data_IF_569799551407
#
_entry.id   IF_569799551407
#
_cell.length_a   1.000
_cell.length_b   1.000
_cell.length_c   1.000
_cell.angle_alpha   90.00
_cell.angle_beta   90.00
_cell.angle_gamma   90.00
#
_symmetry.space_group_name_H-M   'P 1'
#
loop_
_entity.id
_entity.type
_entity.pdbx_description
1 polymer ?
#
# COMPACT_ATOMS: atom_id res chain seq x y z
N UNK A 1 -1.44 4.67 -24.36
CA UNK A 1 -1.02 4.18 -24.05
C UNK A 1 0.27 5.31 -22.28
N UNK A 2 0.72 6.28 -23.01
CA UNK A 2 1.73 6.93 -22.18
C UNK A 2 1.13 8.00 -21.52
N UNK A 3 -0.25 8.57 -22.02
CA UNK A 3 -0.90 9.59 -21.09
C UNK A 3 -1.82 8.83 -20.01
N UNK A 4 -2.15 7.12 -20.09
CA UNK A 4 -2.28 6.30 -18.87
C UNK A 4 -1.77 6.33 -17.59
N UNK A 5 -0.62 5.74 -18.57
CA UNK A 5 0.96 5.14 -17.43
C UNK A 5 1.18 6.62 -16.43
N UNK A 6 0.81 7.98 -17.24
CA UNK A 6 1.06 9.45 -16.73
C UNK A 6 -0.01 9.63 -15.66
N UNK A 7 -1.00 9.28 -15.80
CA UNK A 7 -2.29 9.38 -15.38
C UNK A 7 -2.02 8.45 -13.86
N UNK A 8 -1.63 7.18 -13.96
CA UNK A 8 -1.66 6.21 -12.54
C UNK A 8 -0.25 7.03 -12.14
N UNK A 9 0.32 7.56 -12.65
CA UNK A 9 1.85 7.97 -11.85
C UNK A 9 1.66 9.21 -10.96
N UNK A 10 0.61 10.17 -11.49
CA UNK A 10 0.34 11.29 -10.73
C UNK A 10 -0.76 10.99 -10.12
N UNK A 11 -1.68 9.82 -10.01
CA UNK A 11 -2.49 9.07 -8.66
C UNK A 11 -1.75 8.95 -7.99
N UNK A 12 -0.34 8.25 -8.19
CA UNK A 12 0.38 7.61 -6.75
C UNK A 12 1.15 8.62 -6.22
N UNK A 13 1.75 9.50 -7.24
CA UNK A 13 2.47 10.36 -6.33
C UNK A 13 1.54 11.23 -5.88
N UNK A 14 0.28 11.31 -5.61
CA UNK A 14 -0.77 12.40 -5.03
C UNK A 14 -1.42 11.74 -3.79
N UNK A 15 -1.17 10.69 -3.85
CA UNK A 15 -1.11 9.53 -2.65
C UNK A 15 -0.28 9.74 -2.41
N UNK A 16 1.11 9.53 -2.60
CA UNK A 16 2.01 9.87 -1.37
C UNK A 16 2.34 10.91 -0.94
N UNK A 17 2.09 12.22 -1.43
CA UNK A 17 2.34 13.22 -0.90
C UNK A 17 1.22 13.60 0.04
N UNK A 18 -0.09 13.28 0.05
CA UNK A 18 -1.15 13.32 0.89
C UNK A 18 -0.24 12.48 2.10
N UNK A 19 -0.30 11.21 1.71
CA UNK A 19 0.04 9.86 2.81
C UNK A 19 1.00 10.10 4.01
N UNK A 20 2.06 10.93 3.68
CA UNK A 20 3.41 11.73 4.48
C UNK A 20 2.93 12.62 5.64
N UNK A 21 1.95 13.33 5.02
CA UNK A 21 1.14 13.78 6.11
C UNK A 21 0.35 13.28 7.19
N UNK A 22 0.05 11.69 7.10
CA UNK A 22 -0.28 10.92 8.14
C UNK A 22 0.83 10.58 9.13
N UNK A 23 2.07 10.61 8.62
CA UNK A 23 3.11 10.10 9.50
C UNK A 23 3.29 10.80 10.96
N UNK A 24 2.90 12.11 10.75
CA UNK A 24 3.00 12.87 11.86
C UNK A 24 2.24 12.47 13.14
N UNK A 25 0.87 12.49 13.08
CA UNK A 25 -0.36 12.10 13.73
C UNK A 25 -0.60 10.72 14.03
N UNK A 26 0.19 9.77 12.78
CA UNK A 26 -0.24 8.45 13.16
C UNK A 26 1.16 8.27 14.40
N UNK A 27 2.37 8.51 14.45
CA UNK A 27 3.45 8.72 15.41
C UNK A 27 3.39 9.38 16.69
N UNK A 28 2.27 10.36 16.66
CA UNK A 28 1.61 11.01 17.70
C UNK A 28 0.82 10.33 18.06
N UNK A 29 -0.12 9.55 17.73
CA UNK A 29 -0.97 8.85 18.70
C UNK A 29 -0.74 7.11 18.78
N UNK A 30 0.36 6.53 18.41
CA UNK A 30 1.12 5.32 18.29
C UNK A 30 1.90 5.90 20.23
N UNK A 31 2.80 7.21 20.32
CA UNK A 31 2.91 7.36 21.32
C UNK A 31 2.12 7.50 22.76
N UNK A 32 1.07 8.13 21.99
CA UNK A 32 -0.14 8.67 23.14
C UNK A 32 -0.86 7.23 23.63
N UNK A 33 -0.64 6.12 23.05
CA UNK A 33 -1.25 4.91 23.70
C UNK A 33 -0.55 4.99 24.95
N UNK A 34 0.60 4.81 25.06
CA UNK A 34 1.45 4.75 26.59
C UNK A 34 0.81 5.20 27.67
N UNK A 35 0.67 6.57 27.36
CA UNK A 35 0.45 7.48 28.27
C UNK A 35 -1.21 7.25 28.70
N UNK A 36 -1.78 7.10 27.91
CA UNK A 36 -3.04 6.75 27.92
C UNK A 36 -3.64 5.84 28.52
N UNK A 37 -2.45 4.74 28.35
CA UNK A 37 -2.85 3.38 29.07
C UNK A 37 -2.35 3.13 30.24
N UNK A 38 -1.05 3.98 31.03
CA UNK A 38 -0.17 3.81 32.22
C UNK A 38 -0.31 5.05 32.86
N UNK A 39 -0.68 5.90 32.20
CA UNK A 39 -1.17 7.07 33.45
C UNK A 39 -2.47 7.64 33.66
N UNK A 40 -3.19 8.00 32.14
CA UNK A 40 -4.46 8.44 32.18
C UNK A 40 -5.78 7.07 32.70
N UNK A 41 -5.47 5.99 32.00
CA UNK A 41 -6.12 4.64 32.39
C UNK A 41 -7.24 4.77 31.69
N UNK A 42 -7.66 5.80 30.55
CA UNK A 42 -8.85 5.59 29.54
C UNK A 42 -8.60 5.94 27.98
N UNK A 43 -9.07 5.91 27.27
CA UNK A 43 -9.06 6.57 25.92
C UNK A 43 -8.19 5.67 25.10
N UNK A 44 -7.06 4.82 26.15
CA UNK A 44 -5.95 3.69 25.42
C UNK A 44 -6.35 3.35 24.05
N UNK A 45 -7.55 2.51 24.14
CA UNK A 45 -8.42 1.72 23.12
C UNK A 45 -8.65 2.23 22.19
N UNK A 46 -9.97 3.81 22.14
CA UNK A 46 -10.32 4.53 20.89
C UNK A 46 -8.62 5.14 20.41
N UNK A 47 -7.66 5.58 21.11
CA UNK A 47 -6.47 5.90 20.56
C UNK A 47 -5.72 5.19 19.62
N UNK A 48 -6.23 3.52 19.75
CA UNK A 48 -5.48 1.95 19.32
C UNK A 48 -6.51 1.84 18.33
N UNK A 49 -7.59 2.08 18.35
CA UNK A 49 -8.48 2.73 16.91
C UNK A 49 -8.34 3.35 15.95
N UNK A 50 -8.06 4.50 16.32
CA UNK A 50 -7.71 5.85 15.35
C UNK A 50 -6.26 5.19 14.73
N UNK A 51 -5.23 4.47 15.44
CA UNK A 51 -3.90 4.25 15.17
C UNK A 51 -4.27 3.34 14.05
N UNK A 52 -4.81 2.21 14.28
CA UNK A 52 -5.11 1.27 13.48
C UNK A 52 -5.63 1.40 11.78
N UNK A 53 -6.31 2.69 11.94
CA UNK A 53 -7.07 3.07 11.00
C UNK A 53 -5.70 4.13 10.08
N UNK A 54 -5.16 4.85 10.76
CA UNK A 54 -4.25 5.83 10.22
C UNK A 54 -3.11 4.91 10.17
N UNK A 55 -2.43 3.69 10.54
CA UNK A 55 -2.13 3.34 10.29
C UNK A 55 -1.81 1.77 8.91
N UNK A 56 -3.34 1.47 8.76
CA UNK A 56 -3.43 0.66 7.87
C UNK A 56 -3.67 1.76 6.46
N UNK A 57 -4.28 3.12 6.01
CA UNK A 57 -4.26 4.06 5.10
C UNK A 57 -2.72 4.21 4.97
N UNK A 58 -1.74 4.51 5.67
CA UNK A 58 -0.20 4.71 5.31
C UNK A 58 0.57 3.76 4.85
N UNK A 59 0.23 2.67 5.33
CA UNK A 59 0.92 1.60 5.13
C UNK A 59 0.37 0.97 3.54
N UNK A 60 -0.77 1.03 2.99
CA UNK A 60 -1.52 0.87 2.06
C UNK A 60 -0.64 1.64 0.79
N UNK A 61 -0.51 3.00 0.90
CA UNK A 61 0.11 4.22 0.36
C UNK A 61 1.72 4.27 0.53
N UNK A 62 2.26 4.06 1.29
CA UNK A 62 4.07 3.77 1.66
C UNK A 62 4.55 2.47 1.04
N UNK A 63 3.56 0.91 1.17
CA UNK A 63 4.12 -0.01 0.97
C UNK A 63 4.41 0.13 -0.85
N UNK A 64 3.07 0.48 -1.88
CA UNK A 64 2.90 0.76 -2.90
C UNK A 64 4.43 1.68 -3.14
N UNK A 65 4.45 2.99 -2.26
CA UNK A 65 5.65 4.01 -3.14
C UNK A 65 7.01 3.03 -2.91
N UNK A 66 7.22 2.42 -2.06
CA UNK A 66 8.49 1.42 -1.35
C UNK A 66 8.69 0.47 -2.78
N UNK A 67 7.65 0.02 -3.00
CA UNK A 67 7.83 -1.01 -4.32
C UNK A 67 7.81 -0.29 -5.21
N UNK A 68 7.41 0.87 -5.66
CA UNK A 68 7.64 1.63 -7.20
C UNK A 68 9.07 2.07 -6.76
N UNK A 69 9.73 2.79 -5.73
CA UNK A 69 11.07 3.00 -5.71
C UNK A 69 12.17 1.87 -6.14
N UNK A 70 11.41 1.13 -5.93
CA UNK A 70 12.71 -0.33 -5.74
C UNK A 70 13.48 -0.81 -4.89
N UNK A 71 12.63 0.52 -3.65
CA UNK A 71 13.31 0.29 -2.37
C UNK A 71 12.84 -0.33 -1.06
N UNK A 72 12.76 -1.45 -1.56
CA UNK A 72 11.99 -2.82 -0.40
C UNK A 72 13.55 -3.55 -0.33
N UNK A 73 13.94 -3.31 1.01
CA UNK A 73 15.50 -3.44 1.88
C UNK A 73 15.58 -4.59 1.32
N UNK A 74 14.73 -5.66 1.40
CA UNK A 74 14.94 -7.34 1.26
C UNK A 74 15.70 -7.84 0.01
N UNK A 75 14.89 -6.89 -0.85
CA UNK A 75 14.86 -7.53 -1.94
C UNK A 75 16.25 -6.54 -3.31
N UNK A 76 16.47 -5.51 -2.42
CA UNK A 76 17.78 -4.92 -3.26
C UNK A 76 18.93 -5.48 -2.46
N UNK A 77 18.72 -6.06 -1.17
CA UNK A 77 19.96 -6.97 -0.79
C UNK A 77 20.30 -8.34 -1.72
N UNK A 78 19.14 -9.06 -1.86
CA UNK A 78 19.32 -9.90 -2.53
C UNK A 78 19.48 -9.88 -4.35
N UNK A 79 19.11 -8.62 -4.44
CA UNK A 79 19.08 -8.01 -5.67
C UNK A 79 20.98 -7.29 -6.16
N UNK A 80 21.21 -7.22 -5.57
CA UNK A 80 22.76 -6.88 -5.39
C UNK A 80 23.42 -8.34 -6.46
N UNK A 81 23.16 -9.04 -5.96
CA UNK A 81 23.70 -9.92 -6.53
C UNK A 81 23.67 -10.42 -8.09
N UNK A 82 22.28 -10.06 -8.82
CA UNK A 82 22.18 -9.95 -9.98
C UNK A 82 22.26 -8.73 -10.74
N UNK A 83 22.11 -9.06 -12.25
CA UNK A 83 22.73 -8.01 -13.35
C UNK A 83 21.43 -6.90 -13.26
N UNK A 84 21.58 -6.07 -13.69
CA UNK A 84 20.67 -4.77 -13.48
C UNK A 84 19.69 -5.01 -14.44
N UNK A 85 19.43 -6.04 -15.75
CA UNK A 85 18.22 -6.59 -15.95
C UNK A 85 18.02 -7.27 -16.06
N UNK A 86 18.10 -8.54 -15.54
CA UNK A 86 17.55 -9.74 -14.61
C UNK A 86 16.79 -9.14 -13.38
N UNK A 87 17.39 -7.96 -12.63
CA UNK A 87 16.75 -7.63 -11.48
C UNK A 87 15.42 -7.02 -12.19
N UNK A 88 15.32 -6.04 -13.26
CA UNK A 88 14.09 -5.59 -13.62
C UNK A 88 13.11 -6.47 -14.51
N UNK A 89 13.95 -7.77 -14.86
CA UNK A 89 12.73 -8.62 -15.14
C UNK A 89 11.98 -9.47 -14.44
N UNK A 90 13.11 -9.68 -13.16
CA UNK A 90 12.49 -10.84 -12.15
C UNK A 90 11.27 -9.94 -11.19
N UNK A 91 11.48 -8.54 -10.95
CA UNK A 91 10.29 -7.15 -10.34
C UNK A 91 9.14 -7.30 -11.36
N UNK A 92 9.25 -7.49 -12.19
CA UNK A 92 8.24 -7.44 -13.80
C UNK A 92 6.71 -9.12 -13.63
N UNK A 93 8.48 -9.40 -13.61
CA UNK A 93 7.82 -11.19 -13.65
C UNK A 93 7.02 -11.66 -12.28
N UNK A 94 7.62 -10.77 -11.16
CA UNK A 94 7.06 -11.40 -9.57
C UNK A 94 5.85 -10.65 -9.67
N UNK A 95 6.00 -9.13 -9.71
CA UNK A 95 4.94 -8.07 -9.93
C UNK A 95 3.38 -8.71 -10.87
N UNK A 96 3.58 -9.51 -12.21
CA UNK A 96 2.89 -9.64 -12.79
C UNK A 96 2.30 -11.10 -12.67
N UNK A 97 2.94 -11.96 -12.22
CA UNK A 97 2.20 -13.72 -11.69
C UNK A 97 2.10 -13.68 -10.55
N UNK A 98 2.56 -12.83 -9.51
CA UNK A 98 2.37 -13.07 -7.97
C UNK A 98 1.08 -12.30 -7.47
N UNK A 99 2.14 -10.83 -7.39
CA UNK A 99 1.30 -9.98 -6.96
C UNK A 99 -0.05 -9.29 -7.38
N UNK A 100 0.15 -9.13 -9.19
CA UNK A 100 -1.23 -8.92 -9.92
C UNK A 100 -2.37 -9.87 -9.81
N UNK A 101 -2.02 -11.08 -10.03
CA UNK A 101 -3.19 -11.70 -9.63
C UNK A 101 -3.68 -11.85 -8.34
N UNK A 102 -3.20 -12.14 -7.06
CA UNK A 102 -3.39 -11.62 -5.72
C UNK A 102 -3.76 -10.43 -5.59
N UNK A 103 -3.91 -9.64 -6.02
CA UNK A 103 -4.18 -8.43 -6.03
C UNK A 103 -5.54 -8.24 -6.87
N UNK A 104 -5.74 -9.10 -8.05
CA UNK A 104 -6.93 -9.27 -8.39
C UNK A 104 -8.15 -9.99 -7.60
N UNK A 105 -7.25 -11.15 -7.14
CA UNK A 105 -8.40 -11.81 -6.15
C UNK A 105 -8.75 -11.18 -4.83
N UNK A 106 -7.82 -10.31 -3.94
CA UNK A 106 -8.85 -9.86 -2.62
C UNK A 106 -9.49 -8.24 -3.30
N UNK A 107 -9.46 -7.96 -4.57
CA UNK A 107 -10.22 -7.33 -4.83
C UNK A 107 -12.00 -7.91 -5.08
N UNK A 108 -11.80 -8.54 -6.37
CA UNK A 108 -13.02 -9.94 -6.45
C UNK A 108 -13.71 -10.38 -4.97
N UNK A 109 -12.89 -10.89 -4.16
CA UNK A 109 -13.27 -11.78 -3.08
C UNK A 109 -13.87 -10.62 -2.10
N UNK A 110 -13.34 -9.44 -1.78
CA UNK A 110 -12.94 -8.31 -0.40
C UNK A 110 -14.04 -7.67 -1.51
N UNK A 111 -14.37 -7.27 -2.46
CA UNK A 111 -15.14 -6.33 -3.23
C UNK A 111 -16.81 -6.21 -2.56
N UNK A 112 -17.42 -7.14 -2.46
CA UNK A 112 -18.62 -7.31 -1.67
C UNK A 112 -18.67 -7.12 0.26
N UNK A 113 -17.56 -7.47 0.63
CA UNK A 113 -17.02 -7.10 1.73
C UNK A 113 -16.95 -5.68 2.07
N UNK A 114 -15.83 -4.95 1.46
CA UNK A 114 -15.69 -3.80 1.47
C UNK A 114 -17.21 -2.84 1.29
N UNK A 115 -18.29 -3.25 0.05
CA UNK A 115 -19.30 -2.73 -0.17
C UNK A 115 -20.42 -2.83 1.31
N UNK A 116 -20.21 -3.90 1.77
CA UNK A 116 -20.98 -3.83 3.43
C UNK A 116 -20.47 -3.40 4.22
N UNK A 117 -19.53 -3.35 4.48
CA UNK A 117 -18.56 -2.49 5.68
C UNK A 117 -19.20 -1.05 5.54
N UNK A 118 -18.33 -0.66 3.97
CA UNK A 118 -18.83 1.10 3.93
C UNK A 118 -20.28 1.29 4.10
N UNK A 119 -21.64 0.03 4.04
CA UNK A 119 -22.60 0.74 4.16
C UNK A 119 -22.75 0.40 5.35
N UNK A 120 -22.31 -0.05 6.00
CA UNK A 120 -22.41 -0.60 7.68
C UNK A 120 -21.52 0.28 8.54
N UNK A 121 -20.75 0.85 7.77
CA UNK A 121 -19.71 1.87 9.02
C UNK A 121 -19.03 1.27 9.75
N UNK A 122 -19.17 -0.03 9.67
CA UNK A 122 -18.23 -1.12 10.47
C UNK A 122 -17.54 -0.61 11.73
N UNK A 123 -17.87 -0.66 12.86
CA UNK A 123 -17.80 -0.49 14.18
C UNK A 123 -16.91 -1.59 14.89
N UNK A 124 -15.45 -0.99 15.31
CA UNK A 124 -14.68 -1.96 16.25
C UNK A 124 -15.73 -2.78 17.35
N UNK A 125 -15.17 -4.27 16.95
CA UNK A 125 -16.23 -4.95 18.05
C UNK A 125 -15.92 -5.07 19.72
N UNK A 126 -14.54 -4.49 20.18
CA UNK A 126 -14.27 -4.47 21.09
C UNK A 126 -14.47 -2.65 22.06
N UNK A 127 -14.59 -1.87 21.16
CA UNK A 127 -15.27 -0.37 21.53
C UNK A 127 -16.31 0.23 20.45
N UNK A 128 -16.68 -0.90 19.75
CA UNK A 128 -18.08 0.10 19.17
C UNK A 128 -17.48 1.63 18.32
N UNK A 129 -16.28 1.55 18.43
CA UNK A 129 -15.81 2.97 17.21
C UNK A 129 -16.24 3.09 15.85
N UNK A 130 -17.05 3.73 15.46
CA UNK A 130 -16.83 3.48 14.00
C UNK A 130 -15.19 3.91 13.26
N UNK A 131 -15.00 2.81 12.52
CA UNK A 131 -13.65 3.16 12.19
C UNK A 131 -12.70 1.53 11.23
N UNK A 132 -13.02 0.64 12.02
CA UNK A 132 -13.22 -0.68 11.41
C UNK A 132 -13.04 -0.97 9.97
N UNK A 133 -14.09 -0.09 9.70
CA UNK A 133 -14.17 -0.10 7.63
C UNK A 133 -12.96 0.84 7.06
N UNK A 134 -12.38 1.41 8.08
CA UNK A 134 -10.72 1.97 7.37
C UNK A 134 -10.01 1.06 7.01
N UNK A 135 -9.50 0.28 8.05
CA UNK A 135 -8.84 -0.99 7.77
C UNK A 135 -9.02 -1.59 6.49
N UNK A 136 -10.04 -1.89 6.11
CA UNK A 136 -10.77 -3.01 5.34
C UNK A 136 -10.51 -2.16 4.13
N UNK A 137 -11.17 -1.08 3.81
CA UNK A 137 -11.13 0.09 2.86
C UNK A 137 -9.31 0.03 2.33
N UNK A 138 -8.90 0.19 3.50
CA UNK A 138 -7.25 0.87 2.98
C UNK A 138 -6.36 -0.70 2.64
N UNK A 139 -6.98 -1.86 2.52
CA UNK A 139 -6.76 -3.28 2.49
C UNK A 139 -6.64 -3.35 1.20
N UNK A 140 -8.10 -2.95 0.62
CA UNK A 140 -8.46 -2.89 -0.94
C UNK A 140 -7.99 -1.97 -1.65
N UNK A 141 -7.35 -0.65 -1.11
CA UNK A 141 -6.92 0.15 -1.31
C UNK A 141 -5.66 -0.05 -1.99
N UNK A 142 -4.86 -0.72 -1.08
CA UNK A 142 -3.11 -1.12 -1.45
C UNK A 142 -3.57 -2.40 -2.13
N UNK A 143 -4.35 -3.27 -2.43
CA UNK A 143 -4.14 -4.20 -3.67
C UNK A 143 -5.08 -3.42 -4.77
N UNK A 144 -5.62 -2.05 -5.13
CA UNK A 144 -5.64 -1.57 -5.93
C UNK A 144 -4.20 -0.22 -6.76
N UNK A 145 -3.77 -0.19 -5.64
CA UNK A 145 -2.65 0.36 -5.97
C UNK A 145 -1.47 -0.46 -6.53
N UNK A 146 -1.14 -1.56 -5.43
CA UNK A 146 -0.17 -2.27 -6.29
C UNK A 146 -0.58 -3.04 -7.79
N UNK A 147 -2.08 -3.10 -8.30
CA UNK A 147 -2.54 -3.51 -9.46
C UNK A 147 -2.53 -3.05 -10.08
N UNK A 148 -2.90 -1.32 -9.95
CA UNK A 148 -2.24 0.06 -11.17
C UNK A 148 -0.65 -0.14 -11.19
N UNK A 149 0.21 -0.18 -10.34
CA UNK A 149 1.30 -0.15 -10.57
C UNK A 149 1.96 -1.23 -11.02
N UNK A 150 1.84 -2.22 -11.10
CA UNK A 150 1.78 -3.24 -11.79
C UNK A 150 1.08 -3.61 -13.48
N UNK A 151 0.37 -3.05 -13.48
CA UNK A 151 -0.37 -2.43 -14.87
C UNK A 151 0.39 -1.63 -15.62
N UNK A 152 1.11 -0.42 -14.83
CA UNK A 152 1.99 0.90 -15.61
C UNK A 152 3.70 -0.10 -15.67
N UNK A 153 3.35 -1.08 -15.04
CA UNK A 153 5.20 -1.69 -15.68
C UNK A 153 5.20 -2.44 -16.47
N UNK A 154 3.77 -3.02 -16.90
CA UNK A 154 3.39 -3.88 -18.11
C UNK A 154 3.49 -2.69 -19.11
N UNK A 155 2.19 -1.86 -19.42
CA UNK A 155 2.20 -0.92 -19.69
C UNK A 155 3.53 -0.01 -20.30
N UNK A 156 4.78 -0.18 -19.59
CA UNK A 156 5.94 0.76 -19.76
C UNK A 156 6.57 -0.30 -20.81
N UNK A 157 6.48 -0.38 -21.77
CA UNK A 157 7.31 -0.60 -22.95
C UNK A 157 8.26 0.00 -22.90
N UNK A 158 9.46 -0.95 -21.90
CA UNK A 158 10.85 -0.42 -22.02
C UNK A 158 11.36 -1.81 -22.82
N UNK A 159 11.85 -0.99 -24.53
CA UNK A 159 12.21 -1.86 -25.29
C UNK A 159 14.12 -2.16 -24.85
N UNK A 160 14.17 -3.31 -24.49
CA UNK A 160 15.63 -4.08 -24.63
C UNK A 160 16.33 -3.75 -25.57
N UNK A 161 16.11 -2.27 -25.96
CA UNK A 161 16.85 -2.07 -27.12
C UNK A 161 18.18 -1.51 -26.89
N UNK A 162 19.26 -2.01 -27.33
CA UNK A 162 20.84 -2.08 -26.71
C UNK A 162 21.43 -3.29 -26.64
N UNK A 163 21.24 -3.86 -27.53
CA UNK A 163 22.45 -5.08 -28.02
C UNK A 163 23.04 -4.07 -28.83
N UNK A 164 24.28 -3.67 -28.37
CA UNK A 164 25.38 -3.13 -28.40
C UNK A 164 26.89 -4.03 -27.63
N UNK A 165 26.88 -5.10 -28.18
CA UNK A 165 28.77 -5.86 -28.43
C UNK A 165 28.94 -5.23 -29.63
N UNK A 166 29.77 -5.26 -30.51
CA UNK A 166 31.15 -5.80 -29.52
C UNK A 166 32.15 -4.90 -28.94
#
# INVERSE_FOLDING_TARGET
>A
MAQFVAAIDRFIQASVDAARWLALPLVAILFLQWPLRDLVKAWSREANDLGQCLFALYVAVAVTAATRAGRHLAADTLAHHFAPRTRACLGRALGLLALAPWAVFILVTGFSALLSTLAQLEAFPDTSNPGYFLVKASASLLALLVLLQAIADILRDTPASGAQEP
#
